data_IF_753719369678
#
_entry.id   IF_753719369678
#
_cell.length_a   1.000
_cell.length_b   1.000
_cell.length_c   1.000
_cell.angle_alpha   90.00
_cell.angle_beta   90.00
_cell.angle_gamma   90.00
#
_symmetry.space_group_name_H-M   'P 1'
#
loop_
_entity.id
_entity.type
_entity.pdbx_description
1 polymer ?
#
# COMPACT_ATOMS: atom_id res chain seq x y z
N UNK A 1 8.90 -31.23 14.09
CA UNK A 1 7.75 -30.27 13.75
C UNK A 1 8.13 -29.15 13.40
N UNK A 2 7.53 -28.69 12.71
CA UNK A 2 7.60 -27.16 11.64
C UNK A 2 7.82 -26.18 12.99
N UNK A 3 7.97 -25.21 12.59
CA UNK A 3 8.31 -23.81 14.00
C UNK A 3 7.13 -22.93 13.12
N UNK A 4 6.98 -21.71 14.40
CA UNK A 4 5.37 -21.39 14.21
C UNK A 4 5.88 -20.58 13.25
N UNK A 5 4.88 -20.07 12.39
CA UNK A 5 5.31 -19.14 11.27
C UNK A 5 5.99 -20.13 9.95
N UNK A 6 6.65 -21.04 9.70
CA UNK A 6 7.55 -21.92 8.66
C UNK A 6 6.44 -22.04 7.28
N UNK A 7 5.12 -22.14 7.49
CA UNK A 7 4.56 -22.34 6.40
C UNK A 7 3.51 -21.27 6.39
N UNK A 8 3.84 -20.19 6.74
CA UNK A 8 2.99 -18.34 6.40
C UNK A 8 3.71 -18.50 5.14
N UNK A 9 2.53 -18.09 4.31
CA UNK A 9 2.89 -17.30 3.19
C UNK A 9 2.17 -16.26 2.84
N UNK A 10 2.80 -15.21 2.35
CA UNK A 10 2.37 -13.87 1.81
C UNK A 10 1.66 -14.05 0.22
N UNK A 11 0.76 -13.28 -0.04
CA UNK A 11 -0.07 -13.21 -1.19
C UNK A 11 0.86 -12.34 -2.13
N UNK A 12 1.98 -11.83 -3.17
CA UNK A 12 3.08 -11.57 -3.52
C UNK A 12 2.08 -11.02 -4.89
N UNK A 13 1.04 -11.55 -5.37
CA UNK A 13 0.21 -10.23 -6.43
C UNK A 13 -0.88 -9.75 -5.51
N UNK A 14 -1.64 -9.93 -4.45
CA UNK A 14 -2.22 -8.74 -3.65
C UNK A 14 -1.52 -7.67 -3.48
N UNK A 15 -0.22 -7.91 -2.94
CA UNK A 15 0.94 -6.80 -2.14
C UNK A 15 1.34 -6.43 -3.72
N UNK A 16 1.55 -6.61 -4.67
CA UNK A 16 1.81 -5.86 -6.02
C UNK A 16 1.03 -5.22 -6.48
N UNK A 17 -0.58 -5.26 -6.31
CA UNK A 17 -1.60 -4.69 -6.65
C UNK A 17 -1.87 -3.51 -5.54
N UNK A 18 -1.96 -3.72 -4.48
CA UNK A 18 -2.21 -2.31 -3.38
C UNK A 18 -0.63 -1.63 -3.24
N UNK A 19 0.53 -1.85 -4.00
CA UNK A 19 1.23 -1.25 -4.34
C UNK A 19 1.19 -0.03 -5.39
N UNK A 20 0.63 -0.71 -6.29
CA UNK A 20 0.25 -0.12 -7.47
C UNK A 20 -0.91 1.01 -7.43
N UNK A 21 -1.52 0.32 -6.38
CA UNK A 21 -3.08 1.20 -6.01
C UNK A 21 -2.75 2.63 -5.27
N UNK A 22 -1.83 2.45 -4.35
CA UNK A 22 -1.36 3.13 -3.72
C UNK A 22 -0.42 4.46 -4.80
N UNK A 23 0.36 3.94 -5.92
CA UNK A 23 1.27 4.69 -6.40
C UNK A 23 0.22 5.36 -7.46
N UNK A 24 -0.72 5.50 -7.98
CA UNK A 24 -2.11 6.25 -8.56
C UNK A 24 -1.94 7.68 -8.26
N UNK A 25 -2.25 7.70 -6.50
CA UNK A 25 -2.16 8.76 -5.61
C UNK A 25 -0.75 10.05 -5.74
N UNK A 26 -1.03 11.05 -5.99
CA UNK A 26 0.45 11.67 -6.02
C UNK A 26 1.52 11.21 -6.61
N UNK A 27 1.25 11.03 -8.01
CA UNK A 27 2.30 10.60 -9.40
C UNK A 27 3.28 11.55 -9.09
N UNK A 28 4.86 11.21 -9.69
CA UNK A 28 5.49 12.10 -10.22
C UNK A 28 5.83 12.37 -11.43
N UNK A 29 6.08 13.17 -11.98
CA UNK A 29 6.41 13.47 -13.23
C UNK A 29 7.42 12.42 -14.47
N UNK A 30 8.21 12.07 -13.58
CA UNK A 30 8.90 10.59 -14.43
C UNK A 30 8.44 9.69 -14.02
N UNK A 31 7.17 9.06 -13.38
CA UNK A 31 6.75 7.53 -12.79
C UNK A 31 6.94 7.71 -11.74
N UNK A 32 7.53 8.48 -10.48
CA UNK A 32 7.48 8.26 -9.08
C UNK A 32 6.95 8.73 -8.17
N UNK A 33 7.44 9.21 -7.31
CA UNK A 33 5.55 9.67 -5.95
C UNK A 33 6.28 10.82 -5.73
N UNK A 34 4.96 11.64 -5.78
CA UNK A 34 5.28 13.26 -5.19
C UNK A 34 4.40 13.14 -4.18
N UNK A 35 4.16 12.11 -3.21
CA UNK A 35 3.06 12.32 -1.86
C UNK A 35 3.66 13.08 -0.75
N UNK A 36 3.81 14.64 -0.46
CA UNK A 36 4.40 15.60 0.26
C UNK A 36 2.99 15.33 1.66
N UNK A 37 4.54 15.39 2.65
CA UNK A 37 3.37 15.20 3.99
C UNK A 37 2.70 16.51 4.05
N UNK A 38 1.48 15.64 4.75
CA UNK A 38 -0.41 16.63 4.74
C UNK A 38 -0.52 17.46 3.49
N UNK A 39 -0.36 17.68 2.60
CA UNK A 39 -0.88 17.39 1.15
C UNK A 39 -2.38 16.57 1.13
N UNK A 40 -3.16 17.03 -0.08
CA UNK A 40 -4.59 16.35 -0.21
C UNK A 40 -4.39 14.91 -0.39
N UNK A 41 -3.38 14.43 -1.20
CA UNK A 41 -2.48 13.39 -1.61
C UNK A 41 -2.42 12.29 -0.98
N UNK A 42 -1.78 12.85 0.41
CA UNK A 42 -1.19 12.56 1.83
C UNK A 42 -2.24 11.79 2.60
N UNK A 43 -2.65 12.81 2.32
CA UNK A 43 -4.37 12.94 3.43
C UNK A 43 -5.59 11.71 2.72
N UNK A 44 -5.48 11.16 1.13
CA UNK A 44 -6.10 10.69 0.49
C UNK A 44 -5.12 8.90 0.57
N UNK A 45 -4.15 8.93 0.32
CA UNK A 45 -3.33 7.98 0.61
C UNK A 45 -3.56 7.16 1.93
N UNK A 46 -3.45 8.19 3.14
CA UNK A 46 -3.94 7.77 4.20
C UNK A 46 -5.29 7.06 4.39
N UNK A 47 -6.21 7.63 4.40
CA UNK A 47 -7.34 7.32 4.09
C UNK A 47 -7.88 5.95 3.06
N UNK A 48 -6.80 5.81 1.90
CA UNK A 48 -7.12 4.59 1.52
C UNK A 48 -6.13 3.64 2.38
N UNK A 49 -5.62 3.80 2.91
CA UNK A 49 -4.44 2.86 3.74
C UNK A 49 -5.14 2.12 4.98
N UNK A 50 -5.74 3.17 5.63
CA UNK A 50 -7.24 3.17 6.41
C UNK A 50 -8.30 1.67 6.30
N UNK A 51 -8.77 2.21 5.02
CA UNK A 51 -9.79 1.16 4.55
C UNK A 51 -9.37 -0.06 4.22
N UNK A 52 -8.20 -0.33 3.67
CA UNK A 52 -7.46 -1.71 3.78
C UNK A 52 -7.78 -2.13 5.35
N UNK A 53 -6.86 -1.79 6.00
CA UNK A 53 -7.01 -2.51 7.70
C UNK A 53 -8.01 -2.24 7.99
N UNK A 54 -8.67 -1.79 8.10
CA UNK A 54 -10.76 -1.71 8.48
C UNK A 54 -10.84 -2.64 7.85
N UNK A 55 -11.13 -3.02 6.50
CA UNK A 55 -11.43 -4.17 5.67
C UNK A 55 -10.81 -6.05 6.04
N UNK A 56 -9.72 -5.93 6.78
CA UNK A 56 -8.79 -6.90 7.15
C UNK A 56 -9.25 -8.20 8.20
#
# INVERSE_FOLDING_TARGET
>A
MAAPGENLKINGDRLWDSLMEMAKIGPGIAGGNNRQTLTDEDGIGRKLFQSWCEAA
#
